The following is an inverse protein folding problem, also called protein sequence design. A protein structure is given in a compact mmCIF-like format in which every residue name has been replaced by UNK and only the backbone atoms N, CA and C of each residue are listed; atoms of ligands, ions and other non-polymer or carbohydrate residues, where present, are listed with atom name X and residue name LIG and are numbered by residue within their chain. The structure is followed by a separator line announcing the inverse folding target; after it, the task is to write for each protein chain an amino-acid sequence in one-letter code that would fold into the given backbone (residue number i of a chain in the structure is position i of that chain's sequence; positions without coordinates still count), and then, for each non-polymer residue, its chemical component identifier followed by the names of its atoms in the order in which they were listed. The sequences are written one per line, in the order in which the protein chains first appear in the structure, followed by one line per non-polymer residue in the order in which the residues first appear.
data_IF_350264729729
#
_entry.id   IF_350264729729
#
_cell.length_a   1.000
_cell.length_b   1.000
_cell.length_c   1.000
_cell.angle_alpha   90.00
_cell.angle_beta   90.00
_cell.angle_gamma   90.00
#
_symmetry.space_group_name_H-M   'P 1'
#
loop_
_entity.id
_entity.type
_entity.pdbx_description
1 polymer ?
#
# COMPACT_ATOMS: atom_id res chain seq x y z
N UNK A 1 3.80 -10.13 -14.79
CA UNK A 1 3.71 -12.04 -14.78
C UNK A 1 4.44 -11.96 -15.52
N UNK A 2 4.72 -13.13 -15.36
CA UNK A 2 6.39 -13.86 -16.47
C UNK A 2 5.19 -14.96 -16.79
N UNK A 3 5.88 -14.73 -17.91
CA UNK A 3 5.42 -15.87 -18.98
C UNK A 3 6.66 -16.93 -18.96
N UNK A 4 5.92 -18.09 -18.54
CA UNK A 4 6.66 -19.41 -18.83
C UNK A 4 6.62 -19.91 -19.65
N UNK A 5 5.72 -20.37 -20.66
CA UNK A 5 5.28 -20.82 -22.04
C UNK A 5 5.01 -20.63 -22.65
N UNK A 6 4.88 -20.02 -23.86
CA UNK A 6 4.24 -19.66 -25.05
C UNK A 6 4.20 -20.39 -26.07
N UNK A 7 3.28 -21.02 -26.37
CA UNK A 7 2.84 -22.17 -27.73
C UNK A 7 1.50 -21.40 -28.49
N UNK A 8 1.18 -21.25 -29.60
CA UNK A 8 0.00 -21.63 -30.28
C UNK A 8 -1.32 -22.01 -29.18
N UNK A 9 -0.89 -23.38 -28.34
CA UNK A 9 -2.11 -23.93 -27.93
C UNK A 9 -1.22 -23.97 -26.23
N UNK A 10 -0.59 -23.95 -25.77
CA UNK A 10 -0.64 -23.55 -24.53
C UNK A 10 0.43 -22.69 -23.63
N UNK A 11 -0.38 -21.95 -23.00
CA UNK A 11 0.22 -20.49 -22.49
C UNK A 11 -0.23 -20.54 -20.72
N UNK A 12 1.13 -20.77 -20.38
CA UNK A 12 2.01 -20.87 -18.75
C UNK A 12 2.41 -19.38 -18.40
N UNK A 13 1.41 -18.82 -17.51
CA UNK A 13 1.70 -17.05 -16.75
C UNK A 13 1.92 -17.17 -15.14
N UNK A 14 3.15 -17.04 -14.71
CA UNK A 14 3.44 -16.87 -13.00
C UNK A 14 3.86 -15.73 -12.43
N UNK A 15 3.00 -15.63 -11.70
CA UNK A 15 2.95 -14.34 -10.16
C UNK A 15 4.18 -14.94 -9.62
N UNK A 16 5.40 -14.11 -8.99
CA UNK A 16 6.02 -14.82 -7.73
C UNK A 16 5.92 -13.19 -7.06
N UNK A 17 5.34 -13.40 -6.12
CA UNK A 17 4.82 -11.82 -5.42
C UNK A 17 6.06 -11.12 -4.49
N UNK A 18 7.20 -11.52 -5.12
CA UNK A 18 8.58 -11.15 -4.24
C UNK A 18 8.74 -10.16 -3.52
N UNK A 19 8.11 -8.83 -4.16
CA UNK A 19 8.04 -7.39 -3.33
C UNK A 19 7.21 -8.16 -1.88
N UNK A 20 6.54 -8.21 -2.12
CA UNK A 20 5.10 -8.63 -1.12
C UNK A 20 6.11 -9.99 0.04
N UNK A 21 7.00 -10.79 -0.29
CA UNK A 21 7.49 -11.63 0.95
C UNK A 21 8.54 -10.95 1.23
N UNK A 22 9.50 -10.35 0.36
CA UNK A 22 10.39 -8.92 1.11
C UNK A 22 9.84 -8.06 1.88
N UNK A 23 8.80 -8.00 1.93
CA UNK A 23 8.09 -6.59 3.36
C UNK A 23 7.64 -6.84 4.18
N UNK A 24 6.80 -8.66 3.42
CA UNK A 24 6.00 -9.38 4.81
C UNK A 24 6.89 -10.14 5.38
N UNK A 25 8.27 -10.02 5.06
CA UNK A 25 9.23 -11.16 5.74
C UNK A 25 10.32 -10.14 6.65
N UNK A 26 10.27 -8.75 5.77
CA UNK A 26 11.15 -8.19 6.62
C UNK A 26 10.12 -7.36 8.27
N UNK A 27 9.13 -6.78 7.67
CA UNK A 27 8.14 -6.41 8.91
C UNK A 27 7.99 -7.45 10.01
N UNK A 28 8.24 -8.69 9.91
CA UNK A 28 7.53 -9.97 10.56
C UNK A 28 9.13 -9.98 11.34
N UNK A 29 9.82 -10.02 10.61
CA UNK A 29 11.32 -9.94 11.17
C UNK A 29 11.56 -8.88 12.34
N UNK A 30 11.73 -7.70 12.12
CA UNK A 30 11.66 -6.21 12.37
C UNK A 30 10.69 -6.31 13.67
N UNK A 31 9.44 -6.42 13.91
CA UNK A 31 8.38 -6.44 14.82
C UNK A 31 8.63 -7.52 15.60
N UNK A 32 9.70 -8.66 15.65
CA UNK A 32 9.94 -9.35 16.88
C UNK A 32 10.85 -8.61 17.89
N UNK A 33 11.85 -7.57 17.02
CA UNK A 33 12.70 -7.09 18.07
C UNK A 33 12.33 -6.12 18.88
N UNK A 34 11.19 -5.67 19.24
CA UNK A 34 10.71 -4.85 20.41
C UNK A 34 10.79 -5.59 21.55
N UNK A 35 9.85 -6.82 21.21
CA UNK A 35 9.65 -7.64 22.64
C UNK A 35 11.30 -8.18 22.79
N UNK A 36 12.48 -8.68 21.90
CA UNK A 36 13.88 -9.01 22.63
C UNK A 36 14.47 -7.88 23.40
N UNK A 37 14.08 -6.87 22.67
CA UNK A 37 14.93 -5.50 22.91
C UNK A 37 14.53 -4.52 24.58
N UNK A 38 13.35 -4.29 24.41
CA UNK A 38 12.24 -3.14 25.14
C UNK A 38 11.44 -3.93 26.14
N UNK A 39 11.08 -5.10 25.92
CA UNK A 39 10.06 -5.70 26.91
C UNK A 39 11.03 -6.24 28.11
N UNK A 40 11.20 -5.79 28.91
CA UNK A 40 11.53 -5.60 30.41
C UNK A 40 10.94 -5.58 31.56
N UNK A 41 11.28 -6.02 32.59
CA UNK A 41 10.60 -5.12 34.29
C UNK A 41 11.45 -5.03 34.72
N UNK A 42 11.36 -3.87 35.13
CA UNK A 42 12.58 -3.30 35.84
C UNK A 42 11.61 -3.26 37.12
N UNK A 43 12.49 -4.19 38.16
CA UNK A 43 12.13 -3.68 39.89
C UNK A 43 13.06 -2.70 40.80
N UNK A 44 12.69 -1.93 41.32
CA UNK A 44 14.01 -1.40 42.54
C UNK A 44 13.01 -2.07 43.60
N UNK A 45 13.82 -2.35 44.59
CA UNK A 45 13.46 -3.23 45.58
C UNK A 45 14.45 -3.00 46.70
N UNK A 46 14.25 -1.83 47.75
CA UNK A 46 14.90 -1.42 48.75
C UNK A 46 14.62 -1.86 50.43
N UNK A 47 15.45 -2.30 51.01
CA UNK A 47 15.40 -3.12 52.59
C UNK A 47 16.06 -2.36 53.51
N UNK A 48 15.44 -1.41 54.42
CA UNK A 48 16.21 -0.96 55.44
C UNK A 48 17.11 -1.20 56.28
N UNK A 49 16.05 -2.82 56.74
CA UNK A 49 16.70 -4.04 57.42
C UNK A 49 17.65 -4.96 56.93
N UNK A 50 18.12 -5.03 56.36
CA UNK A 50 19.28 -5.75 55.85
C UNK A 50 20.25 -5.22 56.11
N UNK A 51 21.30 -6.71 56.60
CA UNK A 51 22.47 -5.63 56.58
C UNK A 51 23.82 -6.23 55.75
N UNK A 52 24.22 -5.49 55.06
CA UNK A 52 24.20 -3.94 54.91
C UNK A 52 22.78 -3.51 54.30
N UNK A 53 22.31 -2.17 54.65
CA UNK A 53 21.16 -1.61 53.84
C UNK A 53 21.44 -1.45 53.01
N UNK A 54 20.42 -2.09 51.88
CA UNK A 54 21.09 -2.16 50.46
C UNK A 54 19.60 -1.96 49.09
N UNK A 55 19.40 -1.74 47.96
CA UNK A 55 18.70 -1.64 46.63
C UNK A 55 18.85 -2.29 46.10
N UNK A 56 18.00 -3.25 45.76
CA UNK A 56 18.43 -4.44 44.47
C UNK A 56 17.79 -3.87 43.39
N UNK A 57 18.56 -3.14 42.09
CA UNK A 57 17.75 -2.47 40.76
C UNK A 57 17.82 -4.47 40.22
N UNK A 58 16.63 -4.83 39.84
CA UNK A 58 16.44 -6.17 38.87
C UNK A 58 15.77 -5.79 37.67
N UNK A 59 16.43 -5.68 36.36
CA UNK A 59 15.84 -5.96 35.10
C UNK A 59 15.88 -7.58 34.56
N UNK A 60 14.68 -7.79 34.09
CA UNK A 60 14.57 -8.95 33.53
C UNK A 60 13.35 -9.14 32.30
N UNK A 61 15.05 -9.13 31.10
CA UNK A 61 14.27 -9.04 30.16
C UNK A 61 14.48 -10.30 29.12
N UNK A 62 13.98 -10.27 27.91
CA UNK A 62 13.68 -12.02 27.40
C UNK A 62 15.23 -12.69 26.93
N UNK A 63 16.72 -11.18 26.49
CA UNK A 63 17.41 -11.75 26.27
C UNK A 63 18.23 -11.16 27.80
N UNK A 64 18.06 -10.52 28.36
CA UNK A 64 19.00 -10.18 29.13
C UNK A 64 18.24 -10.26 30.45
N UNK A 65 18.91 -10.63 31.84
CA UNK A 65 18.75 -10.04 32.92
C UNK A 65 20.04 -9.44 33.83
N UNK A 66 19.77 -8.79 34.11
CA UNK A 66 20.51 -7.55 35.15
C UNK A 66 20.43 -7.36 36.82
N UNK A 67 20.96 -7.76 37.20
CA UNK A 67 20.89 -7.26 38.57
C UNK A 67 21.81 -6.42 39.11
N UNK A 68 21.68 -5.59 39.89
CA UNK A 68 22.47 -4.06 40.52
C UNK A 68 22.50 -4.33 41.74
N UNK A 69 23.04 -4.56 42.81
CA UNK A 69 23.38 -4.44 44.26
C UNK A 69 23.24 -2.72 44.60
N UNK A 70 23.14 -1.82 45.31
CA UNK A 70 22.95 -0.75 45.42
C UNK A 70 22.96 0.01 47.09
N UNK A 71 23.90 -0.66 47.49
CA UNK A 71 24.28 0.06 49.06
C UNK A 71 23.35 1.30 49.15
N UNK A 72 22.83 1.76 50.28
CA UNK A 72 22.21 2.82 50.58
C UNK A 72 23.23 3.93 50.53
N UNK A 73 24.20 3.94 51.48
CA UNK A 73 25.70 4.69 51.57
C UNK A 73 25.98 5.92 49.97
N UNK A 74 25.69 4.34 48.93
CA UNK A 74 26.08 5.02 47.96
C UNK A 74 25.42 5.86 47.41
N UNK A 75 23.96 6.02 47.86
CA UNK A 75 22.77 6.34 47.15
C UNK A 75 22.74 8.16 47.51
N UNK A 76 22.81 9.23 46.17
CA UNK A 76 23.47 10.70 46.34
C UNK A 76 21.41 11.27 46.42
N UNK A 77 20.87 10.57 45.33
CA UNK A 77 19.35 11.23 45.04
C UNK A 77 19.18 10.33 43.91
N UNK A 78 17.96 10.84 43.19
CA UNK A 78 16.80 10.63 41.82
C UNK A 78 16.69 11.58 41.05
N UNK A 79 16.90 11.38 39.84
CA UNK A 79 15.86 12.45 38.87
C UNK A 79 15.24 11.58 37.67
N UNK A 80 14.78 12.40 37.45
CA UNK A 80 14.28 12.43 36.18
C UNK A 80 15.00 13.08 34.69
N UNK A 81 15.55 12.11 34.03
CA UNK A 81 16.50 12.68 32.75
C UNK A 81 14.99 12.82 31.73
N UNK A 82 15.67 14.13 31.01
CA UNK A 82 14.69 14.27 29.84
C UNK A 82 15.49 13.95 28.73
N UNK A 83 14.73 13.38 27.14
CA UNK A 83 15.82 13.14 26.26
C UNK A 83 14.54 14.01 25.28
N UNK A 84 15.08 15.22 24.69
CA UNK A 84 14.46 16.27 23.73
C UNK A 84 14.50 15.80 22.12
N UNK A 85 13.62 15.71 21.71
CA UNK A 85 13.33 15.55 19.90
C UNK A 85 12.43 16.72 19.28
N UNK A 86 12.50 17.39 18.47
CA UNK A 86 12.48 18.23 17.81
C UNK A 86 10.49 18.21 18.22
N UNK A 87 10.08 17.45 18.02
CA UNK A 87 8.77 17.43 18.31
C UNK A 87 8.08 17.09 19.58
N UNK A 88 8.83 16.19 20.25
CA UNK A 88 8.61 15.56 21.61
C UNK A 88 9.49 15.40 22.28
N UNK A 89 9.24 15.43 23.69
CA UNK A 89 10.31 14.27 25.29
C UNK A 89 9.72 13.75 25.58
N UNK A 90 10.85 13.00 25.95
CA UNK A 90 10.81 11.33 26.55
C UNK A 90 11.75 11.36 27.67
N UNK A 91 11.45 10.68 28.60
CA UNK A 91 11.76 10.60 30.32
C UNK A 91 11.99 9.56 30.88
N UNK A 92 13.04 9.32 31.40
CA UNK A 92 13.09 8.01 32.50
C UNK A 92 13.17 8.61 33.93
N UNK A 93 13.62 7.44 34.98
CA UNK A 93 14.12 7.78 35.91
C UNK A 93 15.34 7.44 36.39
N UNK A 94 16.19 8.11 37.04
CA UNK A 94 17.77 8.04 36.98
C UNK A 94 18.13 7.94 38.82
N UNK A 95 18.39 6.67 39.24
CA UNK A 95 19.25 6.80 40.47
C UNK A 95 20.66 7.54 40.29
N UNK A 96 21.06 8.59 41.26
CA UNK A 96 22.46 8.81 41.14
C UNK A 96 22.97 8.28 42.32
N UNK A 97 24.01 7.76 41.90
CA UNK A 97 25.18 6.72 42.36
C UNK A 97 26.62 7.34 42.99
N UNK A 98 27.16 6.83 44.02
CA UNK A 98 28.61 7.77 43.78
C UNK A 98 29.64 6.30 43.36
N UNK A 99 28.81 5.88 42.21
CA UNK A 99 29.65 4.71 41.20
C UNK A 99 29.33 4.85 40.15
N UNK A 100 28.11 5.81 39.83
CA UNK A 100 27.75 6.45 38.92
C UNK A 100 26.17 6.49 38.61
N UNK A 101 25.86 6.98 37.50
CA UNK A 101 23.94 6.98 37.25
C UNK A 101 23.67 6.23 36.72
N UNK A 102 22.59 5.00 37.69
CA UNK A 102 22.06 3.53 37.48
C UNK A 102 20.63 4.28 37.20
N UNK A 103 20.34 4.03 35.49
CA UNK A 103 18.70 4.39 34.75
C UNK A 103 17.64 3.32 35.39
N UNK A 104 16.54 3.58 35.99
CA UNK A 104 15.49 2.69 36.18
C UNK A 104 14.81 1.49 34.97
N UNK A 105 15.44 2.19 33.66
CA UNK A 105 14.85 1.67 32.51
C UNK A 105 16.10 1.72 31.66
N UNK A 106 15.94 1.28 30.59
CA UNK A 106 17.39 0.96 29.68
C UNK A 106 16.78 2.10 28.70
N UNK A 107 15.14 2.53 28.88
CA UNK A 107 14.89 3.38 27.39
C UNK A 107 14.33 4.68 27.60
N UNK A 108 13.90 5.75 27.08
CA UNK A 108 13.46 6.90 27.42
C UNK A 108 11.71 6.69 27.34
N UNK A 109 10.69 7.13 27.59
CA UNK A 109 9.54 7.20 27.56
C UNK A 109 8.37 8.20 28.02
N UNK A 110 7.58 8.59 26.88
CA UNK A 110 6.59 9.84 27.26
C UNK A 110 6.00 9.48 28.95
N UNK A 111 5.31 10.32 28.87
CA UNK A 111 5.05 10.76 30.62
C UNK A 111 5.59 11.23 31.62
N UNK A 112 6.01 12.13 31.73
CA UNK A 112 6.86 13.24 32.96
C UNK A 112 6.22 12.72 34.30
N UNK A 113 5.22 13.16 34.41
CA UNK A 113 3.84 13.11 35.68
C UNK A 113 4.29 11.60 35.95
N UNK A 114 3.99 10.31 35.43
CA UNK A 114 4.46 9.30 36.16
C UNK A 114 5.77 8.86 36.73
N UNK A 115 6.95 9.41 35.75
CA UNK A 115 8.62 9.16 36.31
C UNK A 115 8.64 9.88 37.28
N UNK A 116 8.06 11.24 37.60
CA UNK A 116 8.27 12.59 38.43
C UNK A 116 7.46 11.72 40.28
N UNK A 117 6.57 11.64 39.64
CA UNK A 117 5.85 10.81 41.07
C UNK A 117 6.87 9.38 41.35
N UNK A 118 7.11 8.92 40.71
CA UNK A 118 8.12 7.39 41.25
C UNK A 118 9.64 7.98 41.91
N UNK A 119 10.18 8.89 41.28
CA UNK A 119 11.07 9.93 41.22
C UNK A 119 11.12 10.27 42.98
N UNK A 120 9.97 10.96 43.25
CA UNK A 120 9.47 11.66 44.37
C UNK A 120 9.14 10.02 45.41
N UNK A 121 8.61 9.15 45.06
CA UNK A 121 8.58 8.37 46.26
C UNK A 121 9.97 7.88 46.37
N UNK A 122 10.55 7.75 45.54
CA UNK A 122 12.63 7.10 46.02
C UNK A 122 12.79 8.03 47.16
N UNK A 123 12.87 9.07 46.79
CA UNK A 123 13.17 10.36 47.40
C UNK A 123 12.79 10.29 49.10
N UNK A 124 11.54 10.31 49.16
CA UNK A 124 10.43 9.99 50.09
C UNK A 124 11.14 9.31 50.99
N UNK A 125 11.37 7.78 50.07
CA UNK A 125 11.80 6.45 51.43
C UNK A 125 13.46 6.97 51.30
N UNK A 126 14.36 7.52 50.72
CA UNK A 126 15.63 7.61 51.32
C UNK A 126 15.83 9.05 52.24
N UNK A 127 14.91 9.61 52.58
CA UNK A 127 14.46 11.04 53.28
C UNK A 127 14.03 10.49 54.81
N UNK A 128 12.87 9.38 54.65
CA UNK A 128 12.24 8.73 55.54
C UNK A 128 12.51 7.63 55.93
N UNK A 129 13.35 7.77 57.44
CA UNK A 129 13.87 6.92 57.86
C UNK A 129 13.00 5.71 58.66
N UNK A 130 11.84 6.03 58.31
CA UNK A 130 10.49 5.33 59.67
C UNK A 130 9.85 4.26 58.24
N UNK A 131 10.16 4.52 57.06
CA UNK A 131 9.82 3.56 55.54
C UNK A 131 11.16 2.32 55.62
N UNK A 132 10.69 1.05 56.08
CA UNK A 132 11.44 0.39 56.10
C UNK A 132 11.86 -0.85 54.53
N UNK A 133 11.32 -0.73 53.65
CA UNK A 133 11.00 -1.33 52.64
C UNK A 133 10.04 -0.52 51.81
N UNK A 134 11.13 -0.45 49.89
CA UNK A 134 10.41 0.31 48.77
C UNK A 134 10.43 -0.67 48.00
N UNK A 135 8.87 -0.92 47.13
CA UNK A 135 8.97 -1.26 46.11
C UNK A 135 8.52 -0.95 44.90
N UNK A 136 8.98 -0.82 43.86
CA UNK A 136 8.60 -0.12 42.74
C UNK A 136 8.82 -0.79 41.36
N UNK A 137 8.08 -1.20 40.75
CA UNK A 137 7.82 -1.89 39.55
C UNK A 137 7.48 -0.85 38.38
N UNK A 138 8.34 -1.58 37.27
CA UNK A 138 7.63 -1.20 36.37
C UNK A 138 7.81 -2.11 35.16
N UNK A 139 6.71 -2.40 34.71
CA UNK A 139 6.26 -3.44 33.65
C UNK A 139 6.33 -2.69 32.53
N UNK A 140 7.12 -2.78 31.07
CA UNK A 140 6.74 -2.26 29.77
C UNK A 140 6.63 -3.62 28.87
N UNK A 141 6.29 -4.25 29.44
CA UNK A 141 6.07 -5.96 28.36
C UNK A 141 5.61 -6.10 27.56
N UNK A 142 4.15 -5.06 28.15
CA UNK A 142 2.92 -5.16 27.35
C UNK A 142 3.16 -4.20 26.10
N UNK A 143 3.94 -3.27 25.63
CA UNK A 143 4.16 -2.48 25.12
C UNK A 143 4.92 -2.97 24.34
N UNK A 144 5.86 -4.00 24.35
CA UNK A 144 6.74 -4.74 23.70
C UNK A 144 5.93 -5.88 22.42
N UNK A 145 5.15 -6.70 23.57
CA UNK A 145 4.28 -7.20 22.95
C UNK A 145 2.78 -6.83 22.25
N UNK A 146 2.64 -5.57 22.36
CA UNK A 146 1.63 -4.85 21.75
C UNK A 146 2.17 -4.74 20.00
N UNK A 147 3.36 -4.18 20.09
CA UNK A 147 4.63 -3.61 19.17
C UNK A 147 4.38 -5.32 18.10
N UNK A 148 4.99 -5.72 18.82
CA UNK A 148 5.29 -7.54 18.03
C UNK A 148 3.63 -7.81 17.55
N UNK A 149 2.55 -7.44 18.24
CA UNK A 149 1.76 -8.34 17.97
C UNK A 149 1.29 -8.05 16.74
N UNK A 150 1.42 -6.09 16.24
CA UNK A 150 0.88 -5.90 15.55
C UNK A 150 1.90 -5.53 14.27
N UNK A 151 3.61 -5.38 14.30
CA UNK A 151 3.95 -5.44 12.87
C UNK A 151 4.33 -7.12 12.99
N UNK A 152 4.61 -8.07 13.36
CA UNK A 152 4.93 -9.17 13.09
C UNK A 152 3.76 -10.37 12.70
N UNK A 153 2.33 -9.87 13.53
CA UNK A 153 0.99 -10.39 13.15
C UNK A 153 1.06 -9.78 11.74
N UNK A 154 0.50 -8.19 11.09
CA UNK A 154 0.42 -7.83 9.94
C UNK A 154 1.13 -8.35 8.92
N UNK A 155 2.76 -8.50 9.25
CA UNK A 155 3.62 -8.96 8.14
C UNK A 155 2.99 -10.33 8.00
N UNK A 156 3.30 -10.94 8.70
CA UNK A 156 2.65 -12.54 8.48
C UNK A 156 0.98 -12.72 8.01
N UNK A 157 0.26 -12.06 8.15
CA UNK A 157 -0.99 -11.99 7.78
C UNK A 157 -0.87 -11.94 6.02
N UNK A 158 -0.15 -10.57 5.92
CA UNK A 158 -0.08 -10.05 4.14
C UNK A 158 0.94 -11.52 3.67
N UNK A 159 1.89 -12.18 3.92
CA UNK A 159 2.76 -13.12 3.37
C UNK A 159 1.42 -14.46 3.65
N UNK A 160 0.35 -14.98 4.90
CA UNK A 160 -0.04 -15.98 4.26
C UNK A 160 -1.33 -15.59 3.39
N UNK A 161 -1.85 -14.14 3.66
CA UNK A 161 -2.97 -14.28 2.51
C UNK A 161 -2.55 -13.65 1.16
N UNK A 162 -1.56 -12.93 0.76
CA UNK A 162 -1.29 -12.26 -0.18
C UNK A 162 -0.06 -12.72 -0.44
N UNK A 163 0.92 -13.39 -0.09
CA UNK A 163 2.54 -13.83 -0.69
C UNK A 163 2.06 -15.59 -1.70
N UNK A 164 0.64 -15.36 -2.17
CA UNK A 164 0.58 -16.80 -3.03
C UNK A 164 1.53 -16.72 -4.31
N UNK A 165 2.15 -17.42 -4.77
CA UNK A 165 2.43 -17.63 -6.36
C UNK A 165 1.02 -18.25 -6.82
N UNK A 166 1.02 -17.58 -8.08
CA UNK A 166 -0.27 -17.87 -8.94
C UNK A 166 0.34 -18.00 -9.92
N UNK A 167 -0.13 -19.26 -10.42
CA UNK A 167 0.36 -19.72 -12.17
C UNK A 167 -1.39 -19.78 -12.84
N UNK A 168 -1.23 -19.34 -14.01
CA UNK A 168 -2.82 -19.38 -14.85
C UNK A 168 -1.44 -20.72 -16.27
N UNK A 169 -2.65 -21.72 -16.40
CA UNK A 169 -2.14 -22.11 -17.19
C UNK A 169 -3.47 -22.49 -17.99
N UNK A 170 -3.41 -22.33 -19.75
CA UNK A 170 -4.24 -21.96 -20.79
C UNK A 170 -3.66 -23.33 -21.56
N UNK A 171 -4.70 -24.22 -21.93
CA UNK A 171 -4.43 -25.75 -22.92
C UNK A 171 -5.68 -25.78 -24.04
N UNK A 172 -5.52 -24.91 -24.97
CA UNK A 172 -6.78 -25.38 -26.12
C UNK A 172 -6.53 -26.36 -26.56
N UNK A 173 -5.53 -27.29 -26.51
CA UNK A 173 -5.65 -29.07 -26.83
C UNK A 173 -6.83 -29.70 -26.15
N UNK A 174 -6.38 -29.62 -24.52
CA UNK A 174 -7.32 -29.88 -23.50
C UNK A 174 -8.22 -29.14 -23.11
N UNK A 175 -8.38 -28.37 -23.90
CA UNK A 175 -10.19 -27.31 -23.71
C UNK A 175 -9.77 -26.70 -22.28
N UNK A 176 -8.57 -26.81 -21.51
CA UNK A 176 -9.05 -26.27 -20.26
C UNK A 176 -7.86 -25.31 -19.59
N UNK A 177 -8.53 -24.59 -18.67
CA UNK A 177 -8.14 -23.84 -18.12
C UNK A 177 -7.68 -23.84 -16.30
N UNK A 178 -6.26 -23.71 -15.89
CA UNK A 178 -6.53 -23.74 -14.51
C UNK A 178 -5.27 -22.74 -13.90
N UNK A 179 -5.99 -22.38 -12.56
CA UNK A 179 -5.82 -21.37 -11.77
C UNK A 179 -4.98 -22.26 -10.17
N UNK A 180 -3.90 -21.85 -10.40
CA UNK A 180 -3.16 -22.17 -9.14
C UNK A 180 -2.77 -21.51 -8.28
N UNK A 181 -2.68 -21.13 -6.94
CA UNK A 181 -2.42 -20.48 -6.12
C UNK A 181 -1.86 -21.56 -4.95
N UNK A 182 -0.70 -20.95 -4.64
CA UNK A 182 0.21 -21.84 -3.81
C UNK A 182 0.77 -20.67 -2.68
N UNK A 183 0.51 -20.49 -1.67
CA UNK A 183 0.90 -20.31 -0.25
C UNK A 183 1.63 -20.58 0.89
N UNK A 184 1.40 -20.22 1.62
CA UNK A 184 2.43 -20.55 3.31
C UNK A 184 1.15 -21.85 3.74
N UNK A 185 -0.28 -21.93 3.41
CA UNK A 185 -1.67 -22.07 3.97
C UNK A 185 -1.82 -23.15 3.19
N UNK A 186 -1.39 -23.71 1.86
CA UNK A 186 -1.49 -24.74 0.97
C UNK A 186 -1.79 -24.05 -0.60
N UNK A 187 -2.20 -24.62 -1.46
CA UNK A 187 -2.46 -24.50 -2.54
C UNK A 187 -3.96 -24.63 -2.80
N UNK A 188 -4.67 -24.25 -3.78
CA UNK A 188 -5.89 -24.15 -4.39
C UNK A 188 -5.66 -23.99 -5.43
N UNK A 189 -6.29 -24.84 -6.13
CA UNK A 189 -6.77 -25.07 -7.59
C UNK A 189 -8.03 -24.86 -8.43
N UNK A 190 -7.91 -24.24 -9.31
CA UNK A 190 -9.54 -24.32 -9.40
C UNK A 190 -9.21 -24.22 -11.49
N UNK A 191 -10.17 -24.70 -11.92
CA UNK A 191 -10.06 -25.36 -13.21
C UNK A 191 -11.55 -24.76 -13.79
N UNK A 192 -11.51 -24.41 -15.42
CA UNK A 192 -12.86 -24.16 -15.77
C UNK A 192 -12.29 -24.74 -17.29
N UNK A 193 -12.96 -24.84 -17.96
CA UNK A 193 -13.36 -24.88 -19.68
C UNK A 193 -12.46 -23.89 -20.32
N UNK A 194 -12.10 -23.30 -21.28
CA UNK A 194 -11.93 -22.31 -21.81
C UNK A 194 -12.94 -21.77 -22.24
N UNK A 195 -13.64 -22.44 -22.74
CA UNK A 195 -14.99 -21.55 -24.03
C UNK A 195 -15.68 -21.07 -22.56
N UNK A 196 -15.54 -21.59 -21.33
CA UNK A 196 -16.61 -20.50 -20.56
C UNK A 196 -15.79 -19.16 -20.33
N UNK A 197 -14.50 -18.75 -20.58
CA UNK A 197 -14.37 -17.68 -20.96
C UNK A 197 -14.33 -16.43 -22.01
N UNK A 198 -15.25 -15.58 -21.32
CA UNK A 198 -15.59 -15.16 -22.25
C UNK A 198 -14.90 -13.53 -22.56
N UNK A 199 -14.20 -13.12 -21.25
CA UNK A 199 -13.55 -11.54 -22.10
C UNK A 199 -12.34 -11.73 -20.47
N UNK A 200 -11.24 -11.17 -21.11
CA UNK A 200 -10.25 -10.25 -19.86
C UNK A 200 -10.21 -9.28 -19.82
N UNK A 201 -10.29 -8.75 -18.72
CA UNK A 201 -10.05 -7.17 -18.55
C UNK A 201 -9.48 -6.77 -17.04
N UNK A 202 -9.16 -5.67 -17.15
CA UNK A 202 -8.37 -4.82 -15.98
C UNK A 202 -9.60 -4.32 -14.86
N UNK A 203 -9.73 -5.18 -14.04
CA UNK A 203 -10.17 -4.38 -13.01
C UNK A 203 -9.58 -3.52 -12.18
N UNK A 204 -10.27 -2.09 -12.03
CA UNK A 204 -9.72 -0.80 -11.15
C UNK A 204 -10.61 -0.99 -9.82
N UNK A 205 -9.65 -0.87 -8.79
CA UNK A 205 -10.24 -0.31 -7.26
C UNK A 205 -9.63 1.32 -7.16
N UNK A 206 -10.40 2.19 -6.70
CA UNK A 206 -9.97 3.43 -6.48
C UNK A 206 -10.38 3.37 -4.79
N UNK A 207 -8.92 4.51 -4.13
CA UNK A 207 -8.88 4.01 -2.96
C UNK A 207 -9.18 5.90 -2.41
N UNK A 208 -9.98 5.98 -1.24
CA UNK A 208 -10.03 7.08 -0.78
C UNK A 208 -9.42 8.42 -1.12
N UNK A 209 -8.37 8.22 -0.84
CA UNK A 209 -7.19 9.05 -1.53
C UNK A 209 -6.44 9.15 -2.71
N UNK A 210 -7.36 8.31 -3.24
CA UNK A 210 -6.99 8.90 -4.73
C UNK A 210 -6.16 7.90 -5.55
N UNK A 211 -5.82 7.19 -4.69
CA UNK A 211 -4.60 6.20 -5.34
C UNK A 211 -5.63 5.07 -6.18
N UNK A 212 -4.71 4.67 -7.06
CA UNK A 212 -5.92 3.61 -8.20
C UNK A 212 -4.83 2.70 -8.38
N UNK A 213 -5.61 1.25 -7.71
CA UNK A 213 -5.08 -0.05 -8.09
C UNK A 213 -5.89 -1.15 -8.57
N UNK A 214 -5.20 -2.45 -9.70
CA UNK A 214 -5.30 -2.66 -10.69
C UNK A 214 -5.68 -4.35 -10.48
N UNK A 215 -6.19 -5.26 -10.87
CA UNK A 215 -5.75 -6.53 -10.97
C UNK A 215 -6.74 -7.31 -12.52
N UNK A 216 -6.10 -8.11 -12.95
CA UNK A 216 -6.84 -8.75 -13.96
C UNK A 216 -7.63 -9.91 -13.94
N UNK A 217 -8.80 -9.78 -14.17
CA UNK A 217 -9.97 -10.84 -13.77
C UNK A 217 -10.30 -11.40 -15.31
N UNK A 218 -10.82 -12.81 -15.20
CA UNK A 218 -11.99 -13.25 -16.43
C UNK A 218 -12.79 -13.32 -16.00
N UNK A 219 -13.96 -13.05 -17.18
CA UNK A 219 -15.70 -13.15 -16.63
C UNK A 219 -15.46 -13.55 -17.49
N UNK A 220 -16.34 -15.35 -16.88
CA UNK A 220 -17.06 -16.80 -17.39
C UNK A 220 -18.63 -15.78 -18.26
N UNK A 221 -18.97 -16.98 -19.07
CA UNK A 221 -20.50 -16.91 -19.76
C UNK A 221 -21.27 -17.15 -18.65
N UNK A 222 -21.37 -17.57 -17.39
CA UNK A 222 -22.47 -18.07 -16.75
C UNK A 222 -22.16 -16.36 -15.83
N UNK A 223 -21.80 -15.37 -15.70
CA UNK A 223 -21.69 -14.18 -15.50
C UNK A 223 -20.64 -13.95 -14.54
N UNK A 224 -20.01 -15.32 -13.70
CA UNK A 224 -19.44 -14.89 -12.97
C UNK A 224 -18.23 -14.15 -12.55
N UNK A 225 -17.00 -13.62 -11.93
CA UNK A 225 -15.88 -13.28 -12.19
C UNK A 225 -14.82 -13.85 -11.26
N UNK A 226 -13.59 -14.89 -12.15
CA UNK A 226 -12.84 -15.17 -12.00
C UNK A 226 -11.43 -14.16 -11.62
N UNK A 227 -11.19 -13.47 -10.56
CA UNK A 227 -9.98 -13.00 -10.64
C UNK A 227 -8.72 -13.41 -10.63
N UNK A 228 -7.37 -13.12 -11.40
CA UNK A 228 -6.55 -13.91 -11.02
C UNK A 228 -5.72 -14.07 -10.09
N UNK A 229 -5.60 -12.64 -9.41
CA UNK A 229 -4.91 -12.42 -8.07
C UNK A 229 -6.30 -12.21 -6.94
N UNK A 230 -6.58 -12.29 -5.76
CA UNK A 230 -7.52 -12.34 -4.84
C UNK A 230 -7.25 -10.86 -4.43
N UNK A 231 -6.22 -9.92 -4.51
CA UNK A 231 -5.59 -8.65 -3.98
C UNK A 231 -5.68 -7.50 -5.36
N UNK A 232 -6.05 -6.26 -5.32
CA UNK A 232 -5.62 -5.41 -6.36
C UNK A 232 -3.93 -5.01 -5.85
N UNK A 233 -3.34 -4.59 -6.68
CA UNK A 233 -2.37 -4.05 -6.60
C UNK A 233 -1.95 -3.04 -7.26
N UNK A 234 -0.57 -1.94 -7.56
CA UNK A 234 -0.03 -0.72 -8.53
C UNK A 234 0.11 -1.51 -9.68
N UNK A 235 0.89 -0.74 -10.45
CA UNK A 235 1.41 -1.48 -12.02
C UNK A 235 0.47 -1.47 -13.19
N UNK A 236 -0.28 -0.37 -13.37
CA UNK A 236 -1.71 -0.89 -14.34
C UNK A 236 -0.91 -1.56 -15.46
N UNK A 237 0.79 -0.76 -16.09
CA UNK A 237 1.22 -1.38 -17.44
C UNK A 237 1.29 -2.55 -17.39
N UNK A 238 1.94 -3.35 -16.33
CA UNK A 238 1.85 -4.76 -16.64
C UNK A 238 1.43 -5.76 -16.80
N UNK A 239 0.25 -5.04 -15.60
CA UNK A 239 -1.30 -6.04 -15.60
C UNK A 239 -2.31 -6.30 -17.02
N UNK A 240 -2.45 -4.19 -17.75
CA UNK A 240 -2.84 -4.33 -18.97
C UNK A 240 -2.31 -5.56 -20.01
N UNK A 241 -1.01 -5.38 -19.92
CA UNK A 241 0.16 -6.39 -20.93
C UNK A 241 -0.20 -7.75 -20.76
N UNK A 242 -0.69 -8.42 -19.13
CA UNK A 242 -0.66 -9.73 -19.35
C UNK A 242 -2.17 -10.11 -19.17
N UNK A 243 -3.34 -8.80 -18.83
CA UNK A 243 -4.57 -8.96 -19.89
C UNK A 243 -4.52 -9.07 -21.08
N UNK A 244 -3.78 -8.48 -22.08
CA UNK A 244 -3.95 -8.42 -23.69
C UNK A 244 -3.01 -9.57 -23.85
N UNK A 245 -2.15 -10.07 -23.25
CA UNK A 245 -1.19 -10.86 -23.81
C UNK A 245 -2.01 -12.88 -23.43
N UNK A 246 -3.45 -13.01 -22.27
CA UNK A 246 -4.36 -13.84 -22.31
C UNK A 246 -5.53 -13.87 -23.51
N UNK A 247 -5.79 -12.58 -23.80
CA UNK A 247 -7.05 -12.10 -24.82
C UNK A 247 -6.05 -12.64 -26.13
N UNK A 248 -5.02 -12.05 -26.58
CA UNK A 248 -5.15 -12.19 -27.37
C UNK A 248 -4.37 -13.95 -27.62
N UNK A 249 -3.78 -14.62 -26.69
CA UNK A 249 -3.69 -15.69 -26.56
C UNK A 249 -5.04 -16.71 -27.36
N UNK A 250 -6.35 -16.16 -26.40
CA UNK A 250 -7.37 -17.11 -26.34
C UNK A 250 -7.76 -16.28 -27.46
N UNK A 251 -7.80 -15.61 -28.94
CA UNK A 251 -8.43 -15.40 -29.93
C UNK A 251 -9.57 -14.26 -29.69
N UNK A 252 -9.64 -14.20 -28.28
CA UNK A 252 -10.96 -13.14 -27.90
C UNK A 252 -10.52 -11.91 -28.49
N UNK A 253 -11.48 -11.31 -29.45
CA UNK A 253 -11.51 -9.82 -29.60
C UNK A 253 -11.57 -9.13 -28.07
N UNK A 254 -9.95 -8.61 -28.39
CA UNK A 254 -9.77 -8.06 -27.00
C UNK A 254 -10.93 -6.89 -27.25
N UNK A 255 -11.68 -6.33 -26.37
CA UNK A 255 -12.07 -5.00 -25.81
C UNK A 255 -11.31 -4.27 -26.15
N UNK A 256 -10.78 -3.58 -27.13
CA UNK A 256 -9.66 -2.82 -27.00
C UNK A 256 -9.79 -2.34 -26.23
N UNK A 257 -8.79 -1.86 -25.65
CA UNK A 257 -8.34 -0.90 -24.63
C UNK A 257 -7.51 -0.37 -25.46
N UNK A 258 -7.56 1.33 -26.02
CA UNK A 258 -6.84 2.24 -26.47
C UNK A 258 -6.15 1.82 -28.34
N UNK A 259 -7.10 1.02 -28.96
CA UNK A 259 -7.02 1.07 -30.23
C UNK A 259 -8.45 2.53 -31.16
N UNK A 260 -9.32 2.33 -30.36
CA UNK A 260 -9.87 3.61 -31.12
C UNK A 260 -9.62 4.92 -30.38
N UNK A 261 -8.40 5.30 -29.93
CA UNK A 261 -7.48 6.56 -29.22
C UNK A 261 -6.19 6.52 -29.72
N UNK A 262 -6.02 6.44 -31.07
CA UNK A 262 -4.66 7.04 -31.84
C UNK A 262 -5.37 8.52 -31.98
N UNK A 263 -5.45 9.61 -30.82
CA UNK A 263 -5.25 10.87 -31.29
C UNK A 263 -3.96 10.85 -31.74
N UNK A 264 -3.68 10.81 -32.94
CA UNK A 264 -2.46 11.25 -33.56
C UNK A 264 -1.63 12.21 -32.47
N UNK A 265 -0.86 11.59 -31.79
CA UNK A 265 0.05 12.16 -30.56
C UNK A 265 0.78 13.49 -31.00
N UNK A 266 1.21 13.35 -32.28
CA UNK A 266 1.80 14.60 -33.31
C UNK A 266 1.20 15.59 -33.37
N UNK A 267 -0.30 15.61 -33.41
CA UNK A 267 -1.17 16.76 -33.67
C UNK A 267 -2.03 17.03 -32.62
N UNK A 268 -2.08 15.94 -31.50
CA UNK A 268 -2.45 16.72 -29.57
C UNK A 268 -0.93 17.60 -29.41
N UNK A 269 0.06 17.20 -29.66
CA UNK A 269 0.94 17.95 -29.35
C UNK A 269 1.14 19.24 -30.30
N UNK A 270 1.24 19.60 -31.53
CA UNK A 270 0.80 20.83 -32.14
C UNK A 270 -0.37 21.65 -31.93
N UNK A 271 -1.39 20.98 -31.43
CA UNK A 271 -2.70 21.81 -30.80
C UNK A 271 -2.02 22.76 -29.66
N UNK A 272 -1.47 21.32 -28.90
CA UNK A 272 -0.71 22.32 -27.09
C UNK A 272 -0.07 22.92 -27.13
N UNK A 273 0.98 22.74 -28.28
CA UNK A 273 1.82 24.03 -28.23
C UNK A 273 1.95 25.35 -28.91
N UNK A 274 0.86 24.54 -30.20
CA UNK A 274 0.95 25.79 -31.37
C UNK A 274 0.41 27.10 -31.13
N UNK A 275 0.08 27.06 -29.94
CA UNK A 275 -0.56 28.79 -29.25
C UNK A 275 -1.89 29.02 -29.94
N UNK A 276 -2.63 29.77 -29.58
CA UNK A 276 -4.37 30.00 -30.17
C UNK A 276 -4.66 29.73 -32.07
N UNK A 277 -3.76 30.42 -32.70
CA UNK A 277 -3.75 30.76 -33.94
C UNK A 277 -3.79 29.04 -34.56
N UNK A 278 -3.47 28.06 -33.75
CA UNK A 278 -2.84 26.80 -34.95
C UNK A 278 -4.19 26.12 -34.30
N UNK A 279 -4.81 26.18 -32.98
CA UNK A 279 -5.63 25.82 -32.21
C UNK A 279 -6.96 26.29 -33.46
N UNK A 280 -7.24 27.21 -34.12
CA UNK A 280 -8.84 28.03 -34.54
C UNK A 280 -8.62 27.30 -36.13
N UNK A 281 -7.03 27.17 -36.59
CA UNK A 281 -6.44 27.21 -37.84
C UNK A 281 -7.01 25.59 -38.13
N UNK A 282 -6.72 24.65 -37.06
CA UNK A 282 -7.20 23.15 -37.06
C UNK A 282 -8.65 23.22 -36.50
N UNK A 283 -9.68 23.62 -35.96
CA UNK A 283 -10.78 23.92 -35.86
C UNK A 283 -11.40 24.01 -36.86
N UNK A 284 -11.45 24.73 -37.88
CA UNK A 284 -12.06 24.99 -39.52
C UNK A 284 -11.56 23.59 -40.16
N UNK A 285 -10.14 23.30 -39.99
CA UNK A 285 -9.67 22.42 -40.80
C UNK A 285 -10.39 21.11 -40.61
N UNK A 286 -10.55 20.48 -39.56
CA UNK A 286 -11.63 19.39 -39.18
C UNK A 286 -13.14 19.56 -39.16
N UNK A 287 -13.67 21.21 -39.06
CA UNK A 287 -14.96 20.85 -39.55
C UNK A 287 -15.11 20.86 -41.11
N UNK A 288 -14.85 20.94 -41.90
CA UNK A 288 -14.14 21.00 -43.46
C UNK A 288 -14.50 19.97 -43.44
N UNK A 289 -13.36 19.10 -42.92
CA UNK A 289 -12.95 17.43 -43.17
C UNK A 289 -14.31 16.59 -42.86
N UNK A 290 -15.01 16.88 -41.59
CA UNK A 290 -16.16 16.32 -40.83
C UNK A 290 -17.88 16.36 -42.13
N UNK A 291 -17.25 17.85 -43.16
CA UNK A 291 -18.56 18.28 -43.84
C UNK A 291 -18.46 17.05 -45.20
N UNK A 292 -17.18 16.71 -45.52
CA UNK A 292 -16.89 15.76 -46.26
C UNK A 292 -16.81 13.93 -45.98
N UNK A 293 -16.06 14.15 -44.89
CA UNK A 293 -16.24 12.59 -44.06
C UNK A 293 -16.93 12.37 -43.16
N UNK A 294 -18.04 13.02 -42.60
CA UNK A 294 -18.88 12.71 -41.18
C UNK A 294 -18.82 11.81 -40.22
N UNK A 295 -18.26 10.49 -40.88
CA UNK A 295 -17.91 9.15 -40.02
C UNK A 295 -16.30 9.14 -39.64
N UNK A 296 -15.63 10.15 -39.76
CA UNK A 296 -14.34 10.22 -40.09
C UNK A 296 -14.39 10.53 -38.15
N UNK A 297 -14.51 9.44 -37.38
CA UNK A 297 -13.96 9.72 -35.74
C UNK A 297 -12.87 9.78 -35.48
N UNK A 298 -11.53 9.79 -36.25
CA UNK A 298 -10.23 10.32 -35.62
C UNK A 298 -10.18 12.19 -35.92
N UNK A 299 -10.90 12.35 -36.77
CA UNK A 299 -10.96 13.83 -37.53
C UNK A 299 -12.00 14.32 -36.24
N UNK A 300 -13.22 14.14 -35.90
CA UNK A 300 -14.45 14.15 -34.33
C UNK A 300 -13.54 14.21 -33.44
N UNK A 301 -12.70 13.31 -32.82
CA UNK A 301 -12.03 13.33 -31.84
C UNK A 301 -10.84 14.45 -32.01
N UNK A 302 -10.12 14.67 -32.80
CA UNK A 302 -9.15 16.17 -33.10
C UNK A 302 -9.92 17.38 -32.97
N UNK A 303 -11.42 17.29 -33.04
CA UNK A 303 -11.56 18.28 -33.62
C UNK A 303 -11.91 18.71 -31.74
N UNK A 304 -12.75 17.85 -30.98
CA UNK A 304 -13.84 17.97 -29.82
C UNK A 304 -11.80 18.30 -29.01
N UNK A 305 -10.99 17.99 -29.11
CA UNK A 305 -9.63 18.56 -28.60
C UNK A 305 -9.02 20.08 -28.77
N UNK A 306 -9.34 20.06 -30.06
CA UNK A 306 -8.93 21.46 -30.64
C UNK A 306 -10.09 22.30 -29.66
N UNK A 307 -11.30 22.27 -29.78
CA UNK A 307 -12.44 22.86 -29.02
C UNK A 307 -12.05 23.22 -27.79
N UNK A 308 -11.59 22.20 -27.06
CA UNK A 308 -11.92 22.04 -25.25
C UNK A 308 -10.04 23.06 -25.28
N UNK A 309 -9.06 23.23 -25.83
CA UNK A 309 -7.89 23.57 -25.78
C UNK A 309 -8.03 25.18 -25.96
N UNK A 310 -8.84 25.33 -26.50
CA UNK A 310 -9.62 26.69 -26.99
C UNK A 310 -10.56 27.62 -26.44
N UNK A 311 -10.95 26.57 -25.27
CA UNK A 311 -11.85 27.15 -23.97
C UNK A 311 -13.47 27.09 -24.78
N UNK A 312 -13.47 26.39 -26.25
CA UNK A 312 -15.29 26.28 -26.34
C UNK A 312 -15.16 25.06 -25.85
N UNK A 313 -15.86 24.84 -24.37
CA UNK A 313 -16.17 23.79 -23.88
C UNK A 313 -17.46 23.19 -24.18
N UNK A 314 -18.42 23.97 -24.44
CA UNK A 314 -19.85 23.64 -24.98
C UNK A 314 -19.93 23.12 -25.94
N UNK A 315 -18.87 23.65 -26.91
CA UNK A 315 -18.99 22.92 -28.23
C UNK A 315 -18.74 21.75 -28.35
N UNK A 316 -17.54 21.60 -27.31
CA UNK A 316 -16.45 20.14 -27.03
C UNK A 316 -17.68 19.13 -26.68
N UNK A 317 -18.62 19.44 -25.44
CA UNK A 317 -18.97 18.76 -25.10
C UNK A 317 -20.26 18.42 -26.21
N UNK A 318 -20.95 18.84 -26.64
CA UNK A 318 -21.63 18.82 -27.35
C UNK A 318 -21.06 17.38 -28.96
N UNK A 319 -20.49 18.19 -29.18
CA UNK A 319 -19.50 17.37 -30.31
C UNK A 319 -19.56 15.61 -29.85
N UNK A 320 -19.02 15.56 -28.24
CA UNK A 320 -18.92 14.28 -27.83
C UNK A 320 -20.17 13.73 -27.78
N UNK A 321 -21.22 14.06 -27.00
CA UNK A 321 -22.69 13.59 -27.11
C UNK A 321 -22.90 13.42 -28.63
N UNK A 322 -22.68 13.86 -29.58
CA UNK A 322 -23.22 13.49 -31.36
C UNK A 322 -22.10 12.09 -31.79
N UNK A 323 -21.03 12.47 -31.00
CA UNK A 323 -19.89 11.31 -31.30
C UNK A 323 -20.92 9.82 -30.59
N UNK A 324 -21.09 10.21 -29.16
CA UNK A 324 -21.69 8.77 -28.28
C UNK A 324 -23.15 8.66 -29.40
N UNK A 325 -23.99 9.53 -29.80
CA UNK A 325 -24.88 9.03 -30.14
C UNK A 325 -24.74 8.40 -31.59
N UNK A 326 -24.05 9.09 -32.39
CA UNK A 326 -23.31 8.14 -33.61
C UNK A 326 -22.93 6.58 -33.73
N UNK A 327 -21.86 6.22 -32.29
CA UNK A 327 -21.57 5.18 -31.62
C UNK A 327 -22.64 4.38 -31.82
N UNK A 328 -23.60 4.59 -30.49
CA UNK A 328 -24.69 4.09 -30.37
C UNK A 328 -25.33 3.58 -31.19
N UNK A 329 -25.94 4.38 -32.15
CA UNK A 329 -26.74 3.79 -33.63
C UNK A 329 -25.75 3.00 -34.34
N UNK A 330 -24.51 2.96 -34.55
CA UNK A 330 -23.66 1.95 -35.13
C UNK A 330 -23.36 0.50 -34.08
N UNK A 331 -24.33 0.64 -33.17
CA UNK A 331 -24.35 -0.72 -32.44
C UNK A 331 -22.92 -1.23 -31.74
N UNK A 332 -21.96 0.10 -31.39
CA UNK A 332 -21.14 0.36 -30.29
C UNK A 332 -21.16 0.39 -29.16
N UNK A 333 -22.34 0.31 -28.15
CA UNK A 333 -22.66 1.17 -26.60
C UNK A 333 -21.54 1.05 -26.29
N UNK A 334 -20.77 -0.06 -26.13
CA UNK A 334 -19.69 0.12 -25.37
C UNK A 334 -18.35 0.71 -25.60
N UNK A 335 -17.91 1.38 -26.60
CA UNK A 335 -17.04 2.86 -26.98
C UNK A 335 -17.76 4.19 -26.66
N UNK A 336 -18.73 4.00 -26.78
CA UNK A 336 -19.81 5.36 -26.82
C UNK A 336 -19.95 5.15 -24.85
N UNK A 337 -19.91 4.65 -23.90
CA UNK A 337 -19.77 4.93 -22.36
C UNK A 337 -18.25 4.28 -22.06
N UNK A 338 -17.34 4.43 -23.07
CA UNK A 338 -15.68 4.80 -22.58
C UNK A 338 -15.46 6.12 -22.72
N UNK A 339 -16.31 6.91 -23.71
CA UNK A 339 -16.23 8.48 -23.56
C UNK A 339 -16.33 9.03 -22.85
N UNK A 340 -17.27 8.81 -21.70
CA UNK A 340 -17.54 9.53 -20.59
C UNK A 340 -16.93 9.88 -19.52
N UNK A 341 -16.06 8.24 -19.17
CA UNK A 341 -14.53 7.89 -18.50
C UNK A 341 -13.68 8.40 -19.05
N UNK A 342 -13.28 8.35 -20.19
CA UNK A 342 -11.97 9.25 -20.79
C UNK A 342 -12.12 10.70 -20.86
N UNK A 343 -13.65 11.40 -21.25
CA UNK A 343 -13.59 12.62 -21.04
C UNK A 343 -13.19 13.81 -19.41
N UNK A 344 -13.82 12.78 -18.85
CA UNK A 344 -13.91 13.22 -17.24
C UNK A 344 -12.86 12.85 -16.72
N UNK A 345 -11.89 11.76 -17.40
CA UNK A 345 -10.77 11.76 -16.41
C UNK A 345 -9.38 12.51 -16.96
N UNK A 346 -9.59 12.65 -18.54
CA UNK A 346 -8.74 13.59 -19.03
C UNK A 346 -8.82 15.08 -19.31
N UNK A 347 -10.05 15.37 -19.27
CA UNK A 347 -9.99 16.76 -19.29
C UNK A 347 -10.17 17.91 -17.89
N UNK A 348 -10.87 16.80 -16.93
CA UNK A 348 -11.01 17.97 -15.65
C UNK A 348 -9.68 18.05 -14.81
N UNK A 349 -8.06 17.23 -15.67
CA UNK A 349 -6.96 17.29 -15.12
C UNK A 349 -5.95 17.86 -16.60
N UNK A 350 -6.11 18.65 -17.34
CA UNK A 350 -5.92 19.88 -18.26
C UNK A 350 -5.95 21.19 -17.75
N UNK A 351 -4.59 21.71 -17.71
CA UNK A 351 -4.46 22.95 -17.30
C UNK A 351 -5.43 24.02 -17.75
N UNK A 352 -6.34 24.87 -16.81
CA UNK A 352 -6.54 25.78 -17.14
C UNK A 352 -5.49 26.93 -18.05
N UNK A 353 -5.70 26.87 -19.69
CA UNK A 353 -4.15 27.96 -20.26
C UNK A 353 -5.41 28.86 -20.58
N UNK A 354 -4.95 30.25 -19.86
CA UNK A 354 -5.21 31.35 -20.00
C UNK A 354 -4.30 31.90 -20.51
#
# INVERSE_FOLDING_TARGET
MRVLTSSAQHLVLQLRPWSLWLFGGAFTLFGLLPALLIAEVATLECHRTAQPPSCELSRAGLLKNDRHLILLDHFQGVEVQESRSDDSSTYRVVLLTSEGDRPLTGYYSSGYAGKARQARQIDAFLTDLSQTQLVIQQDSRWLGYLFTLIFSGSGLLVLCLMGNVVTCEFDKLGQSFKLTRRGLLGSKIIKHPLHHIQTVHLETSHGSKGSTTYRVALDLKNGDRLPITTYYSSGRKDKQKTADQISAFLGLTTSTPLSLWNLDLREFLRLLTGGQQVRQQSIVRYRETLEREPGNLQTQMNLIAALWLEGQRDEAIATVEDLKSSLTAQGKAGEAAKLDDYFQTVMDKAPDTK
#
